data_IF_950864492961
#
_entry.id   IF_950864492961
#
_cell.length_a   1.000
_cell.length_b   1.000
_cell.length_c   1.000
_cell.angle_alpha   90.00
_cell.angle_beta   90.00
_cell.angle_gamma   90.00
#
_symmetry.space_group_name_H-M   'P 1'
#
loop_
_entity.id
_entity.type
_entity.pdbx_description
1 polymer ?
#
# COMPACT_ATOMS: atom_id res chain seq x y z
N UNK A 1 -5.49 6.05 -19.57
CA UNK A 1 -6.48 6.80 -19.84
C UNK A 1 -6.76 7.21 -18.36
N UNK A 2 -6.68 8.57 -17.99
CA UNK A 2 -6.34 8.82 -16.55
C UNK A 2 -7.60 9.97 -16.34
N UNK A 3 -7.91 9.71 -15.36
CA UNK A 3 -9.03 11.05 -14.82
C UNK A 3 -8.97 12.02 -15.09
N UNK A 4 -8.66 13.13 -16.19
CA UNK A 4 -8.81 14.21 -15.91
C UNK A 4 -10.21 14.77 -15.10
N UNK A 5 -10.42 15.01 -14.06
CA UNK A 5 -11.11 15.32 -13.40
C UNK A 5 -11.99 16.84 -13.93
N UNK A 6 -12.86 17.81 -13.69
CA UNK A 6 -13.64 18.39 -14.41
C UNK A 6 -12.50 19.82 -13.94
N UNK A 7 -11.79 20.29 -13.64
CA UNK A 7 -11.01 21.40 -13.24
C UNK A 7 -9.77 21.05 -14.28
N UNK A 8 -9.18 19.77 -14.38
CA UNK A 8 -7.93 19.52 -15.25
C UNK A 8 -8.79 19.88 -16.81
N UNK A 9 -10.19 19.25 -17.25
CA UNK A 9 -10.95 19.34 -18.33
C UNK A 9 -11.04 21.13 -18.48
N UNK A 10 -11.19 21.57 -17.63
CA UNK A 10 -11.59 23.29 -17.53
C UNK A 10 -10.22 23.87 -17.53
N UNK A 11 -9.13 23.18 -17.47
CA UNK A 11 -7.39 23.91 -17.46
C UNK A 11 -7.49 23.77 -18.80
N UNK A 12 -8.01 22.44 -19.73
CA UNK A 12 -7.63 21.75 -20.90
C UNK A 12 -8.44 22.98 -21.96
N UNK A 13 -9.56 23.32 -21.58
CA UNK A 13 -10.08 23.96 -22.14
C UNK A 13 -9.79 25.57 -22.49
N UNK A 14 -9.18 26.12 -21.41
CA UNK A 14 -8.75 27.34 -20.90
C UNK A 14 -7.23 27.08 -22.31
N UNK A 15 -6.85 26.49 -22.17
CA UNK A 15 -5.61 26.27 -22.88
C UNK A 15 -5.61 26.31 -23.89
N UNK A 16 -6.78 25.53 -24.68
CA UNK A 16 -7.39 25.46 -26.05
C UNK A 16 -7.76 27.08 -26.91
N UNK A 17 -8.34 27.65 -25.75
CA UNK A 17 -9.04 28.61 -26.01
C UNK A 17 -8.06 29.62 -26.01
N UNK A 18 -6.98 30.07 -25.59
CA UNK A 18 -5.22 30.93 -25.37
C UNK A 18 -5.13 30.68 -26.85
N UNK A 19 -4.93 29.64 -26.81
CA UNK A 19 -4.11 28.89 -28.27
C UNK A 19 -4.79 29.66 -29.56
N UNK A 20 -6.23 29.70 -29.46
CA UNK A 20 -7.04 29.82 -30.46
C UNK A 20 -6.92 31.58 -30.36
N UNK A 21 -7.11 32.26 -29.51
CA UNK A 21 -6.90 33.75 -29.56
C UNK A 21 -5.14 34.31 -30.00
N UNK A 22 -3.87 33.40 -29.35
CA UNK A 22 -2.71 33.60 -29.88
C UNK A 22 -2.25 33.38 -31.29
N UNK A 23 -3.43 32.35 -31.74
CA UNK A 23 -3.40 32.03 -33.58
C UNK A 23 -3.68 32.88 -34.21
N UNK A 24 -5.75 33.67 -33.84
CA UNK A 24 -5.68 34.80 -34.28
C UNK A 24 -4.80 36.14 -34.11
N UNK A 25 -4.46 36.45 -33.21
CA UNK A 25 -3.53 38.01 -32.96
C UNK A 25 -2.22 37.52 -33.72
N UNK A 26 -1.57 36.24 -34.16
CA UNK A 26 -0.72 35.73 -34.48
C UNK A 26 -0.86 36.44 -35.84
N UNK A 27 -2.23 35.67 -37.35
CA UNK A 27 -2.53 36.52 -38.25
C UNK A 27 -2.82 37.91 -38.25
N UNK A 28 -3.66 38.51 -37.29
CA UNK A 28 -3.92 40.15 -37.53
C UNK A 28 -1.83 40.79 -38.06
N UNK A 29 -1.29 39.99 -37.04
CA UNK A 29 0.35 40.54 -37.25
C UNK A 29 0.82 40.10 -38.58
N UNK A 30 0.47 38.96 -38.79
CA UNK A 30 1.44 38.85 -40.43
C UNK A 30 0.37 39.67 -41.27
N UNK A 31 -0.52 40.04 -41.24
CA UNK A 31 -1.51 41.19 -42.37
C UNK A 31 -0.81 42.38 -41.97
N UNK A 32 -0.41 42.91 -40.36
CA UNK A 32 -0.07 44.46 -40.72
C UNK A 32 1.44 44.26 -41.24
N UNK A 33 2.06 42.81 -40.75
CA UNK A 33 3.90 43.12 -41.68
C UNK A 33 3.37 43.36 -43.06
N UNK A 34 2.59 42.46 -43.37
CA UNK A 34 2.77 42.45 -45.05
C UNK A 34 2.04 44.40 -45.44
N UNK A 35 1.62 45.15 -44.50
CA UNK A 35 1.19 46.07 -44.86
C UNK A 35 1.78 47.42 -44.14
N UNK A 36 3.51 46.64 -44.18
CA UNK A 36 4.48 47.69 -43.23
C UNK A 36 4.34 48.94 -43.63
N UNK A 37 4.17 49.65 -44.75
CA UNK A 37 4.27 50.66 -45.25
C UNK A 37 3.47 51.92 -44.74
N UNK A 38 2.26 51.34 -44.32
CA UNK A 38 1.04 51.85 -43.28
C UNK A 38 1.00 51.86 -42.02
N UNK A 39 1.83 51.13 -41.77
CA UNK A 39 1.55 50.40 -39.80
C UNK A 39 2.79 51.43 -39.03
N UNK A 40 2.52 51.68 -38.66
CA UNK A 40 3.75 52.16 -37.33
C UNK A 40 4.53 51.24 -36.66
N UNK A 41 5.70 51.11 -36.09
CA UNK A 41 6.73 50.02 -36.07
C UNK A 41 6.72 50.36 -34.69
N UNK A 42 6.31 51.09 -33.66
CA UNK A 42 5.76 51.36 -32.30
C UNK A 42 4.23 49.85 -32.57
N UNK A 43 3.06 50.13 -33.06
CA UNK A 43 2.55 49.09 -33.19
C UNK A 43 2.67 47.53 -33.53
N UNK A 44 3.43 47.01 -34.30
CA UNK A 44 4.11 46.00 -34.70
C UNK A 44 4.77 45.38 -33.31
N UNK A 45 5.68 45.98 -32.79
CA UNK A 45 6.53 45.72 -31.87
C UNK A 45 5.39 45.81 -30.65
N UNK A 46 4.92 46.24 -30.42
CA UNK A 46 3.66 45.65 -29.12
C UNK A 46 2.44 44.55 -29.52
N UNK A 47 2.15 44.28 -30.40
CA UNK A 47 1.15 43.03 -30.98
C UNK A 47 2.45 42.02 -30.57
N UNK A 48 3.56 42.34 -31.56
CA UNK A 48 4.89 41.24 -31.53
C UNK A 48 5.04 40.55 -29.95
N UNK A 49 4.73 41.81 -28.84
CA UNK A 49 5.21 41.44 -27.36
C UNK A 49 4.38 40.87 -26.77
N UNK A 50 3.23 41.54 -27.06
CA UNK A 50 1.87 40.36 -26.88
C UNK A 50 1.63 38.71 -27.02
N UNK A 51 1.98 38.94 -28.64
CA UNK A 51 2.02 37.78 -29.06
C UNK A 51 3.11 36.31 -27.96
N UNK A 52 4.32 37.28 -27.86
CA UNK A 52 5.22 36.99 -27.09
C UNK A 52 5.14 35.87 -25.74
N UNK A 53 4.46 37.39 -25.29
CA UNK A 53 3.92 36.97 -23.83
C UNK A 53 2.73 35.96 -23.98
N UNK A 54 1.61 36.17 -25.10
CA UNK A 54 0.90 34.72 -24.57
C UNK A 54 1.46 33.47 -25.12
N UNK A 55 2.33 33.43 -26.04
CA UNK A 55 3.25 32.65 -26.34
C UNK A 55 3.57 31.74 -25.08
N UNK A 56 4.51 32.48 -24.10
CA UNK A 56 5.08 32.21 -23.06
C UNK A 56 3.99 31.69 -21.96
N UNK A 57 2.99 32.16 -21.79
CA UNK A 57 1.75 31.87 -20.90
C UNK A 57 1.07 30.44 -21.21
N UNK A 58 1.16 30.15 -22.40
CA UNK A 58 0.42 28.58 -23.39
C UNK A 58 1.42 28.03 -22.77
N UNK A 59 2.91 27.40 -22.94
CA UNK A 59 3.81 26.69 -22.92
C UNK A 59 3.99 26.85 -20.99
N UNK A 60 3.99 27.63 -20.42
CA UNK A 60 3.93 27.58 -18.87
C UNK A 60 3.02 26.34 -18.64
N UNK A 61 1.57 27.05 -19.16
CA UNK A 61 0.70 25.78 -18.74
C UNK A 61 0.89 24.78 -19.10
N UNK A 62 0.95 24.53 -20.33
CA UNK A 62 1.35 23.43 -20.68
C UNK A 62 2.78 22.64 -20.41
N UNK A 63 3.35 22.64 -19.97
CA UNK A 63 4.46 22.15 -18.76
C UNK A 63 3.73 21.52 -17.74
N UNK A 64 3.02 22.96 -17.33
CA UNK A 64 2.40 22.12 -15.68
C UNK A 64 1.60 20.98 -15.90
N UNK A 65 0.93 21.44 -17.29
CA UNK A 65 0.00 19.75 -17.23
C UNK A 65 0.66 18.89 -17.48
N UNK A 66 2.08 18.48 -18.38
CA UNK A 66 2.48 17.30 -18.59
C UNK A 66 3.36 17.26 -17.28
N UNK A 67 4.17 18.05 -16.49
CA UNK A 67 4.15 18.02 -14.68
C UNK A 67 2.99 16.79 -14.60
N UNK A 68 1.96 17.06 -13.91
CA UNK A 68 0.60 16.43 -13.93
C UNK A 68 0.51 15.02 -14.14
N UNK A 69 0.28 15.10 -15.36
CA UNK A 69 0.18 13.92 -16.14
C UNK A 69 1.43 13.08 -15.70
N UNK A 70 2.51 12.98 -15.70
CA UNK A 70 3.61 12.51 -15.39
C UNK A 70 2.98 11.90 -13.99
N UNK A 71 3.00 12.72 -13.36
CA UNK A 71 3.19 12.28 -11.42
C UNK A 71 1.55 11.28 -11.98
N UNK A 72 0.54 11.38 -12.29
CA UNK A 72 -0.80 10.49 -12.53
C UNK A 72 -0.13 8.96 -13.03
N UNK A 73 0.65 9.27 -14.25
CA UNK A 73 1.23 8.06 -14.71
C UNK A 73 2.26 7.30 -13.48
N UNK A 74 3.08 7.98 -12.86
CA UNK A 74 3.73 7.08 -11.54
C UNK A 74 3.33 6.53 -10.43
N UNK A 75 2.22 7.25 -9.68
CA UNK A 75 0.97 7.15 -9.28
C UNK A 75 0.43 6.04 -8.99
N UNK A 76 -0.26 5.86 -10.42
CA UNK A 76 -0.38 4.70 -11.38
C UNK A 76 0.17 3.49 -11.00
N UNK A 77 1.50 3.50 -11.47
CA UNK A 77 2.77 2.70 -11.49
C UNK A 77 2.87 2.18 -9.91
N UNK A 78 2.78 2.75 -8.83
CA UNK A 78 3.43 2.60 -7.58
C UNK A 78 2.06 2.05 -7.10
N UNK A 79 1.05 2.66 -7.58
CA UNK A 79 -0.53 1.67 -6.98
C UNK A 79 -0.04 0.38 -7.25
N UNK A 80 0.26 -0.17 -8.50
CA UNK A 80 0.69 -2.00 -9.26
C UNK A 80 1.19 -2.16 -8.25
N UNK A 81 2.73 -1.76 -8.25
CA UNK A 81 3.61 -2.61 -7.40
C UNK A 81 3.41 -2.82 -6.02
N UNK A 82 2.65 -1.81 -5.69
CA UNK A 82 2.06 -2.12 -4.12
C UNK A 82 1.24 -2.93 -4.13
N UNK A 83 0.43 -3.16 -4.80
CA UNK A 83 -0.46 -4.58 -5.28
C UNK A 83 0.24 -6.13 -5.26
N UNK A 84 1.39 -5.91 -5.91
CA UNK A 84 2.39 -6.87 -5.88
C UNK A 84 3.20 -6.93 -4.46
N UNK A 85 3.31 -6.31 -4.07
CA UNK A 85 4.12 -6.42 -2.82
C UNK A 85 3.32 -7.21 -1.23
N UNK A 86 1.78 -6.78 -1.65
CA UNK A 86 0.73 -7.05 -0.74
C UNK A 86 0.91 -8.80 -1.29
N UNK A 87 0.71 -9.05 -2.06
CA UNK A 87 0.30 -10.43 -2.52
C UNK A 87 1.55 -11.24 -2.33
N UNK A 88 2.59 -10.81 -2.42
CA UNK A 88 3.59 -11.79 -1.91
C UNK A 88 4.05 -11.72 -0.89
N UNK A 89 3.62 -10.54 0.06
CA UNK A 89 3.23 -10.64 2.00
C UNK A 89 2.29 -11.52 1.87
N UNK A 90 1.19 -11.66 1.47
CA UNK A 90 -0.14 -12.67 1.94
C UNK A 90 0.62 -14.47 1.77
N UNK A 91 1.10 -14.30 0.48
CA UNK A 91 1.80 -15.42 0.02
C UNK A 91 2.84 -16.00 1.40
N UNK A 92 3.79 -15.26 1.91
CA UNK A 92 4.92 -15.06 2.60
C UNK A 92 3.64 -15.93 3.92
N UNK A 93 2.96 -14.93 4.38
CA UNK A 93 2.23 -15.06 5.87
C UNK A 93 1.69 -16.77 5.55
N UNK A 94 1.14 -16.87 4.51
CA UNK A 94 0.41 -18.61 4.09
C UNK A 94 1.77 -19.51 4.79
N UNK A 95 2.58 -18.99 3.66
CA UNK A 95 3.94 -20.22 4.38
C UNK A 95 4.26 -19.88 5.53
N UNK A 96 4.46 -19.19 6.22
CA UNK A 96 4.83 -19.43 7.72
C UNK A 96 3.58 -19.62 8.58
N UNK A 97 2.13 -20.07 8.16
CA UNK A 97 1.47 -20.66 9.11
C UNK A 97 1.19 -22.23 8.61
N UNK A 98 2.22 -22.70 7.26
CA UNK A 98 2.03 -23.77 6.83
C UNK A 98 3.35 -24.88 8.18
N UNK A 99 4.44 -23.78 7.87
CA UNK A 99 5.32 -24.07 8.67
C UNK A 99 4.96 -24.51 10.13
N UNK A 100 4.08 -23.72 10.92
CA UNK A 100 4.05 -24.34 12.21
C UNK A 100 3.10 -25.78 12.32
N UNK A 101 3.02 -26.34 11.43
CA UNK A 101 2.56 -27.95 11.22
C UNK A 101 1.27 -27.88 11.89
N UNK A 102 0.46 -26.89 11.88
CA UNK A 102 -1.04 -27.05 13.23
C UNK A 102 -2.19 -26.98 11.74
N UNK A 103 -2.86 -27.86 11.34
CA UNK A 103 -3.95 -28.00 10.17
C UNK A 103 -4.67 -26.57 10.68
N UNK A 104 -5.11 -27.10 11.87
CA UNK A 104 -6.14 -25.91 12.39
C UNK A 104 -5.83 -24.71 12.49
N UNK A 105 -4.42 -24.30 12.35
CA UNK A 105 -4.31 -22.16 11.76
C UNK A 105 -4.30 -22.35 10.60
N UNK A 106 -4.10 -23.03 9.55
CA UNK A 106 -4.49 -22.73 8.04
C UNK A 106 -5.95 -22.63 7.76
N UNK A 107 -6.65 -23.64 8.35
CA UNK A 107 -7.95 -23.74 7.87
C UNK A 107 -8.99 -22.41 8.88
N UNK A 108 -8.38 -21.81 9.89
CA UNK A 108 -9.00 -20.95 10.81
C UNK A 108 -8.44 -19.37 9.63
N UNK A 109 -7.21 -19.02 9.47
CA UNK A 109 -7.15 -18.11 8.28
C UNK A 109 -7.42 -18.22 7.04
N UNK A 110 -7.79 -19.85 6.47
CA UNK A 110 -8.04 -19.33 5.21
C UNK A 110 -9.40 -18.48 4.83
N UNK A 111 -10.04 -18.16 5.48
CA UNK A 111 -11.00 -17.55 4.95
C UNK A 111 -10.59 -16.20 5.09
N UNK A 112 -9.82 -16.05 5.98
CA UNK A 112 -9.58 -14.33 5.89
C UNK A 112 -8.55 -14.14 4.95
N UNK A 113 -7.52 -15.19 4.28
CA UNK A 113 -6.66 -15.00 3.25
C UNK A 113 -7.56 -15.03 2.02
N UNK A 114 -8.62 -15.70 1.79
CA UNK A 114 -9.61 -15.28 0.56
C UNK A 114 -9.94 -13.97 0.77
N UNK A 115 -10.84 -13.85 1.77
CA UNK A 115 -11.00 -11.91 1.83
C UNK A 115 -10.14 -11.22 1.26
N UNK A 116 -8.64 -11.54 1.95
CA UNK A 116 -7.63 -10.47 1.51
C UNK A 116 -7.51 -10.30 -0.34
N UNK A 117 -7.22 -12.04 -0.63
CA UNK A 117 -7.04 -11.99 -2.30
C UNK A 117 -8.52 -11.27 -3.13
N UNK A 118 -9.60 -11.03 -2.54
CA UNK A 118 -10.98 -10.87 -2.94
C UNK A 118 -10.33 -8.88 -3.21
N UNK A 119 -10.06 -8.97 -1.74
CA UNK A 119 -10.16 -7.54 -2.12
C UNK A 119 -8.78 -6.93 -2.93
N UNK A 120 -7.55 -7.64 -3.37
CA UNK A 120 -6.55 -7.15 -4.34
C UNK A 120 -7.21 -7.27 -5.20
N UNK A 121 -8.00 -8.35 -6.04
CA UNK A 121 -8.43 -8.77 -7.15
C UNK A 121 -9.57 -7.52 -7.51
N UNK A 122 -10.28 -6.93 -6.69
CA UNK A 122 -11.12 -5.90 -6.89
C UNK A 122 -10.44 -4.21 -6.74
N UNK A 123 -8.70 -4.51 -6.08
CA UNK A 123 -8.39 -3.02 -6.42
C UNK A 123 -7.69 -3.20 -8.04
N UNK A 124 -7.45 -4.06 -7.87
CA UNK A 124 -6.58 -4.81 -9.44
C UNK A 124 -7.36 -4.15 -10.57
N UNK A 125 -9.02 -4.49 -10.84
CA UNK A 125 -9.91 -4.23 -10.99
C UNK A 125 -10.32 -2.54 -11.28
N UNK A 126 -10.07 -1.90 -10.04
CA UNK A 126 -10.36 -0.57 -10.03
C UNK A 126 -9.18 0.19 -11.01
N UNK A 127 -8.18 0.46 -10.48
CA UNK A 127 -7.29 0.48 -10.80
C UNK A 127 -7.11 0.28 -12.69
N UNK A 128 -7.60 -0.82 -13.95
CA UNK A 128 -7.72 -0.58 -14.79
C UNK A 128 -8.78 -0.15 -15.71
N UNK A 129 -9.51 0.12 -14.52
CA UNK A 129 -11.15 0.80 -14.60
C UNK A 129 -10.50 2.20 -15.37
N UNK A 130 -11.25 2.40 -16.41
CA UNK A 130 -11.34 4.10 -16.67
C UNK A 130 -12.53 4.64 -17.21
N UNK A 131 -12.71 5.23 -16.22
CA UNK A 131 -12.01 6.49 -15.25
C UNK A 131 -11.24 6.25 -14.14
N UNK A 132 -10.61 5.76 -13.41
CA UNK A 132 -10.06 5.58 -12.30
C UNK A 132 -11.06 5.76 -11.73
N UNK A 133 -11.75 5.25 -9.74
CA UNK A 133 -12.12 5.93 -9.22
C UNK A 133 -11.27 5.88 -7.77
N UNK A 134 -10.81 7.34 -7.90
CA UNK A 134 -9.99 7.08 -6.44
C UNK A 134 -10.27 7.03 -5.21
N UNK A 135 -11.41 7.54 -4.94
CA UNK A 135 -12.14 7.31 -3.84
C UNK A 135 -12.49 5.99 -3.28
N UNK A 136 -13.02 5.18 -4.24
CA UNK A 136 -12.88 3.57 -4.00
C UNK A 136 -11.73 2.83 -3.78
N UNK A 137 -11.05 3.56 -4.88
CA UNK A 137 -9.52 2.69 -4.53
C UNK A 137 -9.19 3.06 -3.36
N UNK A 138 -8.84 4.23 -2.82
CA UNK A 138 -8.26 4.75 -1.52
C UNK A 138 -8.95 3.93 -0.12
N UNK A 139 -10.55 3.74 -0.51
CA UNK A 139 -11.11 3.04 0.67
C UNK A 139 -10.80 1.18 0.69
N UNK A 140 -10.61 1.17 -0.47
CA UNK A 140 -10.27 -0.57 -0.99
C UNK A 140 -9.14 -0.60 -0.05
N UNK A 141 -8.02 0.43 -0.40
CA UNK A 141 -6.76 0.25 -0.06
C UNK A 141 -6.31 0.13 1.29
N UNK A 142 -7.26 0.99 1.93
CA UNK A 142 -7.14 0.99 3.82
C UNK A 142 -8.03 -0.31 4.22
N UNK A 143 -8.91 -0.31 3.64
CA UNK A 143 -9.88 -2.09 4.25
C UNK A 143 -8.29 -3.17 3.88
N UNK A 144 -8.03 -3.04 3.00
CA UNK A 144 -6.83 -3.77 2.58
C UNK A 144 -5.63 -4.18 3.73
N UNK A 145 -5.36 -2.88 3.99
CA UNK A 145 -4.31 -3.02 5.14
C UNK A 145 -4.73 -2.69 6.61
N UNK A 146 -5.64 -2.21 6.92
CA UNK A 146 -6.43 -3.09 7.91
C UNK A 146 -6.62 -4.57 8.76
N UNK A 147 -6.83 -5.14 7.31
CA UNK A 147 -7.42 -6.36 7.50
C UNK A 147 -5.68 -7.54 7.72
N UNK A 148 -4.82 -6.75 6.77
CA UNK A 148 -3.69 -7.47 6.42
C UNK A 148 -2.96 -7.38 7.40
N UNK A 149 -3.08 -6.21 8.29
CA UNK A 149 -1.95 -5.88 9.50
C UNK A 149 -2.94 -6.73 10.46
N UNK A 150 -4.10 -6.89 11.01
CA UNK A 150 -4.05 -8.05 11.43
C UNK A 150 -4.27 -8.70 11.32
N UNK A 151 -4.37 -9.86 10.62
CA UNK A 151 -3.57 -11.11 10.50
C UNK A 151 -2.27 -11.26 10.19
N UNK A 152 -1.45 -10.32 9.95
CA UNK A 152 -0.16 -10.15 10.20
C UNK A 152 0.23 -10.46 11.58
N UNK A 153 -0.52 -9.53 12.30
CA UNK A 153 -0.17 -9.67 14.02
C UNK A 153 -0.46 -10.63 14.84
N UNK A 154 -1.60 -10.97 14.25
CA UNK A 154 -2.06 -12.33 14.49
C UNK A 154 -1.20 -13.70 14.51
N UNK A 155 -0.42 -13.87 12.86
CA UNK A 155 0.41 -14.97 13.17
C UNK A 155 1.60 -14.26 13.46
N UNK A 156 1.99 -13.69 13.60
CA UNK A 156 3.70 -13.10 14.37
C UNK A 156 3.57 -13.58 15.30
N UNK A 157 2.24 -13.01 16.54
CA UNK A 157 1.79 -13.66 17.74
C UNK A 157 2.16 -14.97 17.81
N UNK A 158 0.69 -16.00 17.19
CA UNK A 158 1.22 -17.44 17.09
C UNK A 158 2.71 -18.03 17.29
N UNK A 159 3.42 -17.31 16.19
CA UNK A 159 4.71 -17.94 16.08
C UNK A 159 5.76 -17.59 17.35
N UNK A 160 5.64 -16.31 18.09
CA UNK A 160 6.18 -15.83 18.90
C UNK A 160 5.71 -16.57 20.14
N UNK A 161 4.57 -16.67 20.58
CA UNK A 161 4.42 -17.83 21.35
C UNK A 161 4.55 -19.41 21.56
N UNK A 162 4.47 -19.92 20.25
CA UNK A 162 5.49 -21.24 19.89
C UNK A 162 6.34 -21.19 20.18
N UNK A 163 7.58 -20.44 19.49
CA UNK A 163 9.02 -20.27 19.90
C UNK A 163 9.08 -20.13 21.23
N UNK A 164 8.53 -18.86 21.86
CA UNK A 164 8.90 -19.35 23.87
C UNK A 164 8.25 -20.57 24.30
N UNK A 165 7.47 -21.03 24.05
CA UNK A 165 6.59 -22.46 24.72
C UNK A 165 7.56 -23.60 24.52
N UNK A 166 7.95 -23.26 23.29
CA UNK A 166 9.02 -24.29 22.90
C UNK A 166 10.65 -24.56 23.76
N UNK A 167 10.82 -22.75 23.19
CA UNK A 167 12.03 -22.44 24.78
C UNK A 167 12.24 -22.96 25.98
N UNK A 168 10.56 -22.39 26.45
CA UNK A 168 10.51 -22.60 28.10
C UNK A 168 10.63 -24.47 28.32
N UNK A 169 9.74 -24.90 27.73
CA UNK A 169 9.83 -26.49 27.53
C UNK A 169 10.77 -27.17 28.15
N UNK A 170 12.04 -26.87 26.71
CA UNK A 170 13.09 -27.20 26.69
C UNK A 170 14.33 -27.06 27.78
N UNK A 171 14.08 -26.12 28.33
CA UNK A 171 14.73 -25.14 29.16
C UNK A 171 14.26 -26.27 30.42
N UNK A 172 13.48 -26.57 30.83
CA UNK A 172 12.96 -27.41 32.38
C UNK A 172 12.58 -29.04 31.79
N UNK A 173 12.79 -29.46 30.66
CA UNK A 173 12.74 -30.63 30.26
C UNK A 173 14.12 -31.74 31.43
N UNK A 174 15.13 -30.46 31.32
CA UNK A 174 16.00 -31.00 31.69
C UNK A 174 15.93 -31.45 33.56
N UNK A 175 15.49 -30.52 34.10
CA UNK A 175 15.11 -30.93 35.51
C UNK A 175 13.80 -31.32 35.48
N UNK A 176 12.55 -32.09 35.16
CA UNK A 176 11.49 -32.83 34.89
C UNK A 176 11.78 -34.14 36.34
N UNK A 177 12.95 -34.73 35.61
CA UNK A 177 12.74 -35.83 36.38
C UNK A 177 13.22 -35.84 38.17
N UNK A 178 13.25 -34.65 38.27
CA UNK A 178 13.81 -34.27 39.60
C UNK A 178 12.38 -33.98 40.86
N UNK A 179 11.71 -33.42 39.86
CA UNK A 179 10.62 -33.11 40.63
C UNK A 179 9.40 -33.45 40.02
N UNK A 180 8.49 -34.37 40.93
CA UNK A 180 7.16 -34.58 40.25
C UNK A 180 6.22 -33.97 40.01
N UNK A 181 5.83 -32.66 40.41
CA UNK A 181 5.50 -31.20 40.34
C UNK A 181 5.31 -30.71 39.21
N UNK A 182 6.35 -30.59 38.52
CA UNK A 182 7.23 -29.64 37.14
C UNK A 182 7.32 -30.70 36.72
N UNK A 183 6.87 -32.34 36.01
CA UNK A 183 6.38 -33.32 35.39
C UNK A 183 5.34 -32.76 35.02
N UNK A 184 4.24 -32.94 36.11
CA UNK A 184 2.71 -33.12 35.75
C UNK A 184 2.50 -31.63 34.72
N UNK A 185 3.14 -30.21 35.90
CA UNK A 185 3.03 -28.92 34.66
C UNK A 185 3.34 -29.18 33.27
N UNK A 186 5.23 -29.59 33.33
CA UNK A 186 5.41 -29.98 31.46
C UNK A 186 4.80 -30.54 30.78
N UNK A 187 4.23 -31.84 30.90
CA UNK A 187 2.99 -32.83 30.60
C UNK A 187 2.17 -31.86 30.17
N UNK A 188 1.43 -30.85 31.00
CA UNK A 188 0.42 -30.00 30.66
C UNK A 188 0.87 -29.40 29.49
N UNK A 189 1.51 -28.57 29.86
CA UNK A 189 2.43 -27.25 28.72
C UNK A 189 2.77 -27.97 27.33
N UNK A 190 3.23 -29.70 27.10
CA UNK A 190 2.96 -30.14 25.87
C UNK A 190 2.28 -30.65 25.17
N UNK A 191 0.82 -30.65 26.39
CA UNK A 191 -0.32 -31.31 25.57
C UNK A 191 -0.80 -30.21 24.62
N UNK A 192 -0.73 -28.92 25.74
CA UNK A 192 -1.30 -27.48 25.11
C UNK A 192 -0.18 -27.10 23.65
N UNK A 193 0.69 -27.65 23.74
CA UNK A 193 1.86 -27.40 22.45
C UNK A 193 1.32 -28.23 21.57
N UNK A 194 1.16 -29.27 21.26
CA UNK A 194 0.82 -30.20 20.16
C UNK A 194 -0.21 -30.23 20.13
N UNK A 195 -1.41 -29.66 20.86
CA UNK A 195 -2.53 -29.09 20.35
C UNK A 195 -3.12 -27.71 19.69
N UNK A 196 -1.90 -27.02 19.50
CA UNK A 196 -1.76 -25.73 19.17
C UNK A 196 -2.54 -24.55 20.04
N UNK A 197 -2.07 -24.42 21.23
CA UNK A 197 -2.53 -23.35 22.49
C UNK A 197 -1.29 -23.15 22.93
N UNK A 198 -0.62 -22.86 21.58
CA UNK A 198 1.03 -22.03 22.08
C UNK A 198 0.88 -21.20 23.14
N UNK A 199 -0.32 -19.84 23.41
CA UNK A 199 -0.68 -19.22 24.17
C UNK A 199 -0.43 -19.87 26.26
N UNK A 200 -1.55 -20.84 25.67
CA UNK A 200 -1.80 -21.52 27.38
C UNK A 200 0.12 -22.32 27.64
N UNK A 201 -0.15 -23.02 26.24
CA UNK A 201 1.67 -23.45 26.79
C UNK A 201 2.52 -22.96 27.42
N UNK A 202 2.59 -21.80 27.00
CA UNK A 202 3.88 -20.73 26.70
C UNK A 202 3.32 -20.50 28.40
N UNK A 203 2.26 -19.90 29.04
CA UNK A 203 1.79 -19.48 30.40
C UNK A 203 2.09 -20.95 31.32
N UNK A 204 1.55 -21.92 31.14
CA UNK A 204 1.90 -22.93 31.74
C UNK A 204 3.52 -23.64 31.68
N UNK A 205 3.86 -23.27 30.74
CA UNK A 205 5.61 -23.34 31.20
C UNK A 205 6.28 -22.44 31.94
N UNK A 206 6.04 -21.52 32.17
CA UNK A 206 6.42 -19.92 32.51
C UNK A 206 5.86 -20.95 33.92
N UNK A 207 5.00 -21.19 34.57
CA UNK A 207 4.81 -21.66 35.73
C UNK A 207 6.07 -22.57 36.04
N UNK A 208 5.98 -23.12 35.40
CA UNK A 208 6.91 -24.73 35.72
C UNK A 208 8.51 -24.39 35.86
N UNK A 209 8.82 -23.05 35.17
CA UNK A 209 10.38 -22.29 35.25
C UNK A 209 9.93 -21.62 36.60
N UNK A 210 9.01 -20.77 37.05
CA UNK A 210 8.80 -20.14 38.46
C UNK A 210 9.01 -20.98 39.57
N UNK A 211 8.54 -22.41 39.53
CA UNK A 211 8.21 -22.89 40.38
C UNK A 211 9.51 -23.85 40.60
N UNK A 212 10.44 -24.17 39.41
CA UNK A 212 11.99 -24.51 39.45
C UNK A 212 12.93 -23.38 40.49
N UNK A 213 12.81 -22.48 39.74
CA UNK A 213 13.47 -21.46 40.61
C UNK A 213 13.63 -21.23 42.23
N UNK A 214 11.79 -21.39 42.38
CA UNK A 214 11.71 -21.34 43.73
C UNK A 214 12.26 -22.81 44.60
N UNK A 215 12.32 -23.60 44.04
CA UNK A 215 13.00 -24.95 44.29
C UNK A 215 14.58 -24.85 44.76
N UNK A 216 15.15 -24.28 43.56
CA UNK A 216 16.50 -24.10 43.54
C UNK A 216 17.22 -23.61 44.31
N UNK A 217 16.39 -22.59 45.47
CA UNK A 217 16.92 -21.50 46.24
C UNK A 217 16.63 -22.02 47.33
N UNK A 218 15.92 -23.00 47.90
CA UNK A 218 15.28 -23.57 48.99
C UNK A 218 16.31 -24.85 49.27
#
# INVERSE_FOLDING_TARGET
>A
VYIIDEDHESQLEKISKRLDEVGRDKRKLDILVHNRENTPYTELLEKLNALKSGTEDIKSKVNSFNIYLNSLRNDSQQAFENLKIKYDLFKSLEAQLREIRIDKYVDLYKPAFDELYEILDELNRLLKTVPIDVTAVNLKSTELNEKSNKINQDIKNIINYKELAEGNILLVNRDRMKFSEINNILSQAETLFFNGDFKSSYEMSQTAIQKLDFKDKN
#
